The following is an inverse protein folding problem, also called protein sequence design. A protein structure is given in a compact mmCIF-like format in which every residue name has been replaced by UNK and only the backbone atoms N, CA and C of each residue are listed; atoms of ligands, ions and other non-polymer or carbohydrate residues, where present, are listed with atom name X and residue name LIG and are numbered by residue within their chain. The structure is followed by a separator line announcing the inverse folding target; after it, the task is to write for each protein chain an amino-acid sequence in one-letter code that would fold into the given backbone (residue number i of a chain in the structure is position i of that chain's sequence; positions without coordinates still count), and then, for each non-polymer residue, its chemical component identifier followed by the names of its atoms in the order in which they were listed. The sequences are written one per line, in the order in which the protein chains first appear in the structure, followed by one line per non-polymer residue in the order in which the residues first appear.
data_IF_353263677460
#
_entry.id   IF_353263677460
#
_cell.length_a   1.000
_cell.length_b   1.000
_cell.length_c   1.000
_cell.angle_alpha   90.00
_cell.angle_beta   90.00
_cell.angle_gamma   90.00
#
_symmetry.space_group_name_H-M   'P 1'
#
loop_
_entity.id
_entity.type
_entity.pdbx_description
1 polymer ?
#
# COMPACT_ATOMS: atom_id res chain seq x y z
N UNK A 1 -14.77 -6.90 6.31
CA UNK A 1 -13.46 -6.68 5.57
C UNK A 1 -13.48 -6.45 4.56
N UNK A 2 -12.63 -5.67 3.67
CA UNK A 2 -12.65 -5.99 2.19
C UNK A 2 -11.44 -6.09 2.27
N UNK A 3 -10.48 -6.74 1.00
CA UNK A 3 -9.33 -6.64 0.42
C UNK A 3 -9.47 -6.51 -1.16
N UNK A 4 -8.06 -5.85 -1.41
CA UNK A 4 -7.56 -6.16 -2.77
C UNK A 4 -6.47 -6.62 -2.81
N UNK A 5 -5.99 -7.40 -4.02
CA UNK A 5 -4.81 -8.19 -4.67
C UNK A 5 -4.53 -7.59 -5.75
N UNK A 6 -3.53 -7.21 -6.52
CA UNK A 6 -2.63 -7.34 -7.55
C UNK A 6 -1.60 -8.09 -7.82
N UNK A 7 -1.18 -8.28 -9.05
CA UNK A 7 0.41 -9.23 -9.32
C UNK A 7 0.67 -8.88 -10.38
N UNK A 8 2.71 -8.51 -10.53
CA UNK A 8 2.50 -8.49 -11.71
C UNK A 8 4.08 -8.55 -11.58
N UNK A 9 4.67 -8.89 -12.75
CA UNK A 9 5.80 -9.62 -12.60
C UNK A 9 6.66 -8.17 -13.08
N UNK A 10 8.05 -7.49 -12.88
CA UNK A 10 8.64 -6.16 -12.43
C UNK A 10 9.85 -6.68 -12.48
N UNK A 11 10.46 -6.17 -13.85
CA UNK A 11 11.94 -6.47 -14.66
C UNK A 11 12.69 -5.49 -13.67
N UNK A 12 12.68 -5.76 -12.30
CA UNK A 12 13.68 -5.31 -11.68
C UNK A 12 13.94 -6.02 -10.09
N UNK A 13 14.98 -6.06 -9.56
CA UNK A 13 15.38 -6.58 -8.32
C UNK A 13 14.26 -6.82 -7.55
N UNK A 14 13.77 -7.51 -6.67
CA UNK A 14 13.21 -7.36 -5.16
C UNK A 14 13.63 -6.60 -4.27
N UNK A 15 15.09 -6.08 -4.66
CA UNK A 15 15.25 -4.62 -3.45
C UNK A 15 15.04 -3.24 -3.97
N UNK A 16 14.98 -3.29 -5.80
CA UNK A 16 14.48 -2.04 -5.91
C UNK A 16 13.03 -2.20 -6.25
N UNK A 17 12.28 -2.93 -6.23
CA UNK A 17 10.66 -2.97 -6.08
C UNK A 17 10.56 -2.74 -4.24
N UNK A 18 11.16 -2.92 -3.68
CA UNK A 18 11.03 -3.00 -2.07
C UNK A 18 11.13 -1.50 -1.98
N UNK A 19 12.48 -1.16 -2.37
CA UNK A 19 12.76 0.31 -1.94
C UNK A 19 12.06 1.26 -2.80
N UNK A 20 11.81 0.69 -3.74
CA UNK A 20 10.66 1.91 -4.74
C UNK A 20 9.12 2.32 -3.93
N UNK A 21 8.85 1.29 -3.46
CA UNK A 21 7.81 1.35 -2.41
C UNK A 21 7.75 2.15 -1.00
N UNK A 22 8.71 2.07 -0.10
CA UNK A 22 9.43 2.39 0.81
C UNK A 22 9.94 4.35 0.29
N UNK A 23 10.47 4.54 -1.17
CA UNK A 23 10.32 5.40 -1.20
C UNK A 23 8.87 6.34 -2.09
N UNK A 24 7.98 6.57 -0.84
CA UNK A 24 6.92 7.34 -0.43
C UNK A 24 6.49 7.90 -1.23
N UNK A 25 7.52 9.60 -1.81
CA UNK A 25 7.31 10.68 -2.87
C UNK A 25 6.67 10.03 -4.06
N UNK A 26 8.01 8.70 -4.42
CA UNK A 26 7.79 8.05 -5.91
C UNK A 26 6.55 7.33 -6.12
N UNK A 27 6.13 6.62 -5.11
CA UNK A 27 5.44 5.81 -4.78
C UNK A 27 3.53 6.41 -4.65
N UNK A 28 3.42 7.74 -4.02
CA UNK A 28 2.40 7.86 -4.54
C UNK A 28 2.03 8.82 -5.62
N UNK A 29 2.74 8.09 -6.60
CA UNK A 29 2.55 8.67 -8.31
C UNK A 29 1.74 7.04 -8.54
N UNK A 30 1.77 6.12 -8.01
CA UNK A 30 1.62 5.02 -8.63
C UNK A 30 0.10 4.93 -6.96
N UNK A 31 0.20 4.51 -5.81
CA UNK A 31 -0.80 4.73 -5.56
C UNK A 31 -1.90 5.69 -5.28
N UNK A 32 -2.89 6.07 -5.61
CA UNK A 32 -3.54 7.01 -5.58
C UNK A 32 -4.40 7.54 -4.54
N UNK A 33 -3.85 6.31 -3.46
CA UNK A 33 -4.86 6.56 -2.11
C UNK A 33 -4.03 7.36 -1.37
N UNK A 34 -2.53 7.81 -1.23
CA UNK A 34 -2.08 8.27 -0.61
C UNK A 34 -1.45 10.02 -1.42
N UNK A 35 -1.96 10.79 -0.41
CA UNK A 35 -2.07 12.03 -0.59
C UNK A 35 -0.67 12.96 -0.04
N UNK A 36 -1.09 13.83 1.17
CA UNK A 36 -0.22 14.56 1.61
C UNK A 36 0.68 13.60 2.48
N UNK A 37 1.51 13.07 2.64
CA UNK A 37 2.71 12.73 3.03
C UNK A 37 3.14 14.00 4.36
N UNK A 38 3.21 13.44 5.40
CA UNK A 38 3.33 13.97 6.32
C UNK A 38 4.62 13.96 7.25
N UNK A 39 5.11 12.64 7.60
CA UNK A 39 6.13 12.46 8.07
C UNK A 39 6.32 10.85 7.50
N UNK A 40 7.58 11.08 7.80
CA UNK A 40 8.40 9.32 7.85
C UNK A 40 9.56 8.90 8.17
N UNK A 41 9.47 8.00 9.22
CA UNK A 41 10.58 7.71 9.90
C UNK A 41 10.79 6.72 9.70
N UNK A 42 12.31 5.92 9.58
CA UNK A 42 12.96 4.95 9.09
C UNK A 42 13.88 4.36 10.25
N UNK A 43 13.69 2.93 10.68
CA UNK A 43 15.05 2.75 11.48
C UNK A 43 15.13 1.34 11.11
N UNK A 44 16.65 0.96 9.89
CA UNK A 44 16.54 -0.31 9.36
C UNK A 44 15.82 -0.38 8.56
N UNK A 45 14.95 -1.94 9.10
CA UNK A 45 13.84 -2.41 8.25
C UNK A 45 12.31 -2.23 8.99
N UNK A 46 12.31 -1.64 9.92
CA UNK A 46 10.77 -1.18 10.05
C UNK A 46 10.87 0.37 10.41
N UNK A 47 9.74 0.85 10.22
CA UNK A 47 9.68 2.56 10.52
C UNK A 47 8.03 2.99 10.58
N UNK A 48 7.73 4.25 10.22
CA UNK A 48 6.06 4.77 10.10
C UNK A 48 6.45 5.83 9.43
N UNK A 49 4.96 5.25 8.83
CA UNK A 49 4.76 6.70 7.34
C UNK A 49 3.87 7.71 7.67
N UNK A 50 3.28 8.58 8.08
CA UNK A 50 1.75 9.27 7.93
C UNK A 50 1.64 10.04 6.91
N UNK A 51 0.31 9.74 6.64
CA UNK A 51 -0.47 10.22 5.14
C UNK A 51 -1.71 11.06 5.16
N UNK A 52 -1.92 11.75 4.72
CA UNK A 52 -3.48 11.84 4.11
C UNK A 52 -4.31 10.70 3.17
N UNK A 53 -5.35 9.81 4.04
CA UNK A 53 -5.79 8.63 3.40
C UNK A 53 -7.11 9.23 2.01
N UNK A 54 -7.02 8.74 1.14
CA UNK A 54 -8.16 8.88 0.11
C UNK A 54 -8.85 6.94 -0.48
N UNK A 55 -9.92 7.52 -0.33
CA UNK A 55 -10.71 6.24 -0.53
C UNK A 55 -11.72 6.36 -1.58
N UNK A 56 -11.97 6.35 -3.04
CA UNK A 56 -12.54 6.30 -4.10
C UNK A 56 -13.07 7.57 -4.56
N UNK A 57 -12.16 8.56 -3.93
CA UNK A 57 -12.78 9.69 -4.22
C UNK A 57 -13.24 10.42 -3.11
N UNK A 58 -13.09 9.93 -2.15
CA UNK A 58 -13.64 10.33 -0.45
C UNK A 58 -12.59 10.05 0.21
N UNK A 59 -12.41 11.90 0.83
CA UNK A 59 -11.17 12.32 1.83
C UNK A 59 -11.21 11.36 3.08
N UNK A 60 -10.56 10.06 3.24
CA UNK A 60 -10.32 9.39 4.64
C UNK A 60 -9.60 10.18 5.91
N UNK A 61 -9.72 9.98 6.88
CA UNK A 61 -8.91 10.44 8.27
C UNK A 61 -7.32 10.44 7.69
N UNK A 62 -6.51 11.27 8.32
CA UNK A 62 -4.83 11.17 8.17
C UNK A 62 -4.44 9.48 8.69
N UNK A 63 -3.76 9.01 8.31
CA UNK A 63 -3.38 7.47 8.54
C UNK A 63 -2.07 7.56 9.07
N UNK A 64 -1.87 7.14 10.21
CA UNK A 64 -0.10 6.54 10.06
C UNK A 64 -0.19 4.66 10.20
N UNK A 65 0.79 4.71 9.42
CA UNK A 65 1.27 3.05 9.18
C UNK A 65 2.43 2.75 10.16
N UNK A 66 2.65 1.41 10.46
CA UNK A 66 3.89 0.86 10.62
C UNK A 66 4.32 0.08 9.52
N UNK A 67 5.43 -0.08 9.34
CA UNK A 67 5.98 -1.05 8.21
C UNK A 67 7.06 -1.96 9.06
N UNK A 68 7.35 -3.39 8.27
CA UNK A 68 8.36 -4.18 8.76
C UNK A 68 9.08 -4.79 7.53
N UNK A 69 9.97 -4.86 7.43
CA UNK A 69 10.81 -5.07 5.78
C UNK A 69 11.27 -6.31 6.01
N UNK A 70 10.84 -7.50 5.59
CA UNK A 70 11.95 -8.36 6.01
C UNK A 70 12.78 -8.57 4.48
N UNK A 71 13.69 -8.60 4.54
CA UNK A 71 14.99 -8.00 3.44
C UNK A 71 14.77 -8.88 2.17
N UNK A 72 14.14 -7.97 1.06
CA UNK A 72 13.94 -8.47 -0.27
C UNK A 72 12.64 -9.30 -0.47
N UNK A 73 12.51 -10.14 0.73
CA UNK A 73 10.93 -11.11 0.64
C UNK A 73 9.60 -10.60 0.69
N UNK A 74 9.41 -9.59 1.79
CA UNK A 74 8.24 -8.68 2.22
C UNK A 74 8.24 -7.74 3.04
N UNK A 75 7.61 -6.88 2.45
CA UNK A 75 6.89 -5.43 3.09
C UNK A 75 6.03 -5.60 3.33
N UNK A 76 5.19 -5.74 4.83
CA UNK A 76 4.10 -4.85 5.43
C UNK A 76 3.52 -4.22 6.36
N UNK A 77 2.95 -3.55 6.02
CA UNK A 77 2.37 -2.18 6.45
C UNK A 77 1.04 -2.89 7.88
N UNK A 78 1.09 -1.73 8.80
CA UNK A 78 -0.31 -2.10 9.50
C UNK A 78 -0.52 -0.84 10.15
N UNK A 79 -1.67 -0.60 10.24
CA UNK A 79 -2.49 0.63 10.80
C UNK A 79 -2.27 0.99 12.37
N UNK A 80 -1.16 2.10 12.50
CA UNK A 80 -0.68 2.42 14.22
C UNK A 80 -2.61 2.58 14.72
N UNK A 81 -2.35 2.10 15.86
CA UNK A 81 -3.13 2.55 17.26
C UNK A 81 -3.26 3.88 17.32
N UNK A 82 -3.20 4.98 16.97
CA UNK A 82 -3.15 6.67 17.04
C UNK A 82 -3.60 7.24 16.50
N UNK A 83 -4.33 8.47 16.78
CA UNK A 83 -5.38 8.72 15.51
C UNK A 83 -6.94 9.13 15.40
N UNK A 84 -6.78 9.53 14.31
CA UNK A 84 -8.48 9.25 14.03
C UNK A 84 -9.06 8.22 13.32
N UNK A 85 -7.96 7.19 12.43
CA UNK A 85 -8.14 6.51 11.45
C UNK A 85 -8.41 5.21 12.24
N UNK A 86 -7.86 4.89 13.51
CA UNK A 86 -8.43 3.52 14.42
C UNK A 86 -10.12 4.16 14.35
N UNK A 87 -10.42 4.87 14.37
CA UNK A 87 -11.92 4.73 14.95
C UNK A 87 -13.01 4.94 13.82
N UNK A 88 -12.40 4.41 12.06
CA UNK A 88 -12.82 4.28 11.18
C UNK A 88 -12.66 3.45 10.70
N UNK A 89 -11.11 2.55 10.87
CA UNK A 89 -10.52 1.55 9.68
C UNK A 89 -9.52 0.81 10.22
N UNK A 90 -9.23 -0.06 10.76
CA UNK A 90 -8.01 -1.05 10.33
C UNK A 90 -7.32 -1.02 9.29
N UNK A 91 -6.66 -1.03 8.90
CA UNK A 91 -5.54 -1.05 7.49
C UNK A 91 -4.59 -2.26 8.31
N UNK A 92 -4.55 -3.37 7.04
CA UNK A 92 -3.10 -4.61 7.21
C UNK A 92 -3.39 -4.70 5.13
N UNK A 93 -1.70 -3.87 4.86
CA UNK A 93 -1.11 -4.03 3.77
C UNK A 93 0.10 -5.17 2.90
N UNK A 94 0.70 -5.67 2.46
CA UNK A 94 1.44 -6.15 1.86
C UNK A 94 2.41 -6.31 0.70
N UNK A 95 3.31 -5.92 0.61
CA UNK A 95 4.13 -6.63 -0.65
C UNK A 95 4.69 -7.50 -0.49
N UNK A 96 4.57 -8.83 -1.06
CA UNK A 96 5.34 -10.00 -1.08
C UNK A 96 6.24 -10.09 -2.76
N UNK A 97 7.59 -10.49 -2.75
CA UNK A 97 8.43 -10.25 -3.95
C UNK A 97 8.80 -12.03 -3.66
N UNK A 98 8.88 -12.64 -5.15
CA UNK A 98 9.50 -13.87 -5.42
C UNK A 98 10.50 -13.62 -6.89
N UNK A 99 11.83 -13.49 -6.53
CA UNK A 99 12.63 -13.03 -8.06
C UNK A 99 12.56 -14.82 -8.84
N UNK A 100 12.56 -14.36 -9.82
CA UNK A 100 12.63 -14.71 -11.42
C UNK A 100 13.41 -14.78 -11.97
N UNK A 101 14.20 -15.56 -12.95
CA UNK A 101 15.32 -15.14 -14.19
C UNK A 101 15.30 -13.85 -14.62
N UNK A 102 14.15 -13.41 -15.09
CA UNK A 102 13.57 -12.29 -15.62
C UNK A 102 13.18 -11.05 -14.81
N UNK A 103 13.17 -11.04 -13.69
CA UNK A 103 12.87 -9.88 -12.51
C UNK A 103 12.40 -10.08 -11.43
N UNK A 104 11.15 -9.64 -10.91
CA UNK A 104 10.64 -9.95 -9.77
C UNK A 104 8.95 -10.89 -9.72
N UNK A 105 8.43 -11.32 -9.44
CA UNK A 105 6.89 -11.85 -8.87
C UNK A 105 6.62 -11.06 -8.05
N UNK A 106 5.34 -9.83 -7.98
CA UNK A 106 5.32 -8.76 -6.68
C UNK A 106 3.88 -9.22 -6.85
N UNK A 107 3.29 -9.71 -5.49
CA UNK A 107 2.07 -9.82 -4.80
C UNK A 107 1.93 -8.63 -3.72
N UNK A 108 1.02 -7.73 -4.37
CA UNK A 108 0.10 -6.84 -3.13
C UNK A 108 -0.79 -6.98 -2.92
N UNK A 109 -1.40 -6.77 -1.75
CA UNK A 109 -2.45 -6.81 -0.99
C UNK A 109 -2.67 -5.85 -0.18
N UNK A 110 -4.03 -5.47 -0.36
CA UNK A 110 -4.68 -4.30 0.81
C UNK A 110 -5.86 -4.74 1.33
N UNK A 111 -5.60 -4.81 2.99
CA UNK A 111 -7.11 -4.94 3.59
C UNK A 111 -7.43 -3.84 4.27
N UNK A 112 -8.83 -3.77 4.55
CA UNK A 112 -9.53 -2.53 5.25
C UNK A 112 -10.93 -3.39 6.13
N UNK A 113 -10.56 -3.32 7.46
CA UNK A 113 -11.19 -3.46 8.69
C UNK A 113 -12.44 -2.70 8.88
N UNK A 114 -13.32 -1.94 8.51
CA UNK A 114 -14.34 -0.82 9.07
C UNK A 114 -15.00 -0.94 10.06
N UNK A 115 -14.66 0.00 11.28
CA UNK A 115 -15.72 -0.13 12.57
C UNK A 115 -16.99 0.61 12.42
N UNK A 116 -17.88 -0.10 13.06
CA UNK A 116 -19.26 0.37 12.92
C UNK A 116 -19.38 2.04 13.49
N UNK A 117 -20.06 2.74 13.02
CA UNK A 117 -21.29 2.40 11.96
C UNK A 117 -20.57 2.65 10.90
N UNK A 118 -19.44 2.92 10.32
CA UNK A 118 -19.04 3.04 9.24
C UNK A 118 -19.03 2.02 7.69
N UNK A 119 -19.13 0.58 8.78
CA UNK A 119 -18.64 -0.46 8.22
C UNK A 119 -19.75 -0.27 7.23
N UNK A 120 -20.98 0.03 7.70
CA UNK A 120 -22.31 0.01 6.88
C UNK A 120 -22.09 0.68 5.41
N UNK A 121 -21.71 1.89 5.55
CA UNK A 121 -21.95 2.45 4.05
C UNK A 121 -20.48 2.54 3.51
N UNK A 122 -18.88 2.20 3.96
CA UNK A 122 -17.95 2.24 3.43
C UNK A 122 -17.30 0.91 2.91
N UNK A 123 -17.91 -0.47 3.36
CA UNK A 123 -17.35 -1.72 2.72
C UNK A 123 -18.78 -1.66 1.30
N UNK A 124 -19.81 -1.32 1.21
CA UNK A 124 -20.56 -1.73 0.55
C UNK A 124 -19.50 -0.68 -1.14
N UNK A 125 -19.56 0.52 -0.63
CA UNK A 125 -18.91 1.57 -1.22
C UNK A 125 -17.99 1.20 -1.85
N UNK A 126 -16.69 0.72 -1.41
CA UNK A 126 -15.31 0.52 -1.59
C UNK A 126 -14.61 -1.33 -1.78
N UNK A 127 -15.41 -1.95 -1.61
CA UNK A 127 -15.30 -3.18 -2.09
C UNK A 127 -14.95 -3.39 -3.17
N UNK A 128 -15.72 -3.30 -4.72
CA UNK A 128 -15.23 -3.74 -5.90
C UNK A 128 -14.15 -3.33 -6.53
N UNK A 129 -14.42 -1.45 -6.11
CA UNK A 129 -13.21 -0.77 -6.31
C UNK A 129 -11.67 -1.08 -6.02
N UNK A 130 -11.68 -1.50 -4.47
CA UNK A 130 -10.39 -1.66 -4.08
C UNK A 130 -9.79 -2.57 -4.55
N UNK A 131 -10.64 -3.87 -5.19
CA UNK A 131 -9.99 -4.89 -5.75
C UNK A 131 -9.71 -4.55 -7.13
N UNK A 132 -10.19 -3.78 -7.86
CA UNK A 132 -9.86 -3.28 -9.04
C UNK A 132 -8.85 -2.63 -8.78
N UNK A 133 -8.51 -1.00 -8.07
CA UNK A 133 -7.53 -0.28 -7.86
C UNK A 133 -6.30 -0.90 -7.49
N UNK A 134 -6.28 -2.10 -6.46
CA UNK A 134 -4.91 -2.30 -5.92
C UNK A 134 -4.33 -3.53 -7.44
N UNK A 135 -5.24 -3.77 -8.52
CA UNK A 135 -4.38 -4.62 -9.29
C UNK A 135 -4.05 -3.34 -10.78
N UNK A 136 -5.12 -2.26 -10.89
CA UNK A 136 -4.17 -1.09 -11.17
C UNK A 136 -2.93 -0.75 -10.77
N UNK A 137 -2.61 -0.97 -9.55
CA UNK A 137 -1.67 0.02 -9.05
C UNK A 137 -0.96 -0.90 -8.82
N UNK A 138 -0.60 -2.16 -8.82
CA UNK A 138 0.96 -3.28 -9.74
C UNK A 138 0.73 -2.45 -11.43
N UNK A 139 -0.66 -2.50 -12.06
CA UNK A 139 0.10 -1.99 -13.75
C UNK A 139 0.66 -0.55 -13.56
N UNK A 140 0.40 0.33 -12.79
CA UNK A 140 0.81 1.42 -12.78
C UNK A 140 2.79 1.79 -12.02
N UNK A 141 2.80 0.53 -10.66
CA UNK A 141 3.93 0.65 -10.33
C UNK A 141 4.94 -0.13 -11.91
N UNK A 142 4.85 -1.39 -11.92
CA UNK A 142 5.36 -2.34 -13.44
C UNK A 142 5.64 -1.13 -14.56
N UNK A 143 4.97 -0.44 -14.85
CA UNK A 143 5.14 0.61 -16.28
C UNK A 143 6.20 1.80 -15.25
N UNK A 144 5.90 2.20 -14.46
CA UNK A 144 7.08 3.37 -13.70
C UNK A 144 8.14 2.53 -13.21
N UNK A 145 8.67 1.81 -12.73
CA UNK A 145 9.64 0.97 -12.25
C UNK A 145 10.18 0.99 -14.14
N UNK A 146 9.99 0.25 -14.62
CA UNK A 146 10.41 -0.31 -15.67
C UNK A 146 11.16 0.47 -16.50
N UNK A 147 10.32 1.82 -16.96
CA UNK A 147 10.37 3.40 -17.33
C UNK A 147 11.68 4.13 -17.17
N UNK A 148 12.25 3.93 -15.79
CA UNK A 148 13.50 4.43 -15.42
C UNK A 148 14.30 3.52 -15.58
N UNK A 149 15.02 3.22 -16.88
CA UNK A 149 16.15 2.27 -17.25
C UNK A 149 16.85 3.80 -17.96
#
# INVERSE_FOLDING_TARGET
MICGEGRAVIERSPRDVLEFVLDLPSYAKVDTKIRRIRSMDRTGNTGTVRHGGHLRGLPGPPVTLRFELEPWSRLRFTSAETGLAPWVFRFDGSFTCRPLDQGTEVVHRECFTFRAPWRWALEPYARGWLAQDTREEMARMKLLLERTT
#
